data_IF_625219775798
#
_entry.id   IF_625219775798
#
_cell.length_a   1.000
_cell.length_b   1.000
_cell.length_c   1.000
_cell.angle_alpha   90.00
_cell.angle_beta   90.00
_cell.angle_gamma   90.00
#
_symmetry.space_group_name_H-M   'P 1'
#
loop_
_entity.id
_entity.type
_entity.pdbx_description
1 polymer ?
#
# COMPACT_ATOMS: atom_id res chain seq x y z
N UNK A 1 -9.24 25.66 40.11
CA UNK A 1 -9.03 26.26 38.91
C UNK A 1 -7.67 25.81 38.55
N UNK A 2 -7.26 25.36 37.50
CA UNK A 2 -7.94 25.20 36.35
C UNK A 2 -7.11 23.46 35.54
N UNK A 3 -8.16 22.45 35.54
CA UNK A 3 -7.95 21.93 34.55
C UNK A 3 -8.69 22.34 33.13
N UNK A 4 -7.72 23.15 32.37
CA UNK A 4 -8.51 23.87 31.29
C UNK A 4 -6.96 23.44 30.21
N UNK A 5 -6.01 23.06 30.15
CA UNK A 5 -4.64 22.65 29.30
C UNK A 5 -4.59 21.47 28.72
N UNK A 6 -5.45 20.75 28.63
CA UNK A 6 -5.49 19.28 28.17
C UNK A 6 -6.50 19.21 26.71
N UNK A 7 -7.04 20.22 26.21
CA UNK A 7 -7.83 20.22 25.06
C UNK A 7 -7.43 21.37 23.87
N UNK A 8 -6.35 21.27 23.59
CA UNK A 8 -5.52 22.44 22.46
C UNK A 8 -5.33 21.30 22.13
N UNK A 9 -5.66 20.16 20.87
CA UNK A 9 -4.91 19.63 19.97
C UNK A 9 -5.85 19.24 19.34
N UNK A 10 -7.03 19.18 19.27
CA UNK A 10 -8.07 18.58 18.45
C UNK A 10 -8.27 20.05 17.32
N UNK A 11 -7.66 20.29 16.50
CA UNK A 11 -7.76 21.62 15.85
C UNK A 11 -8.26 20.65 14.44
N UNK A 12 -9.03 20.25 13.93
CA UNK A 12 -9.78 19.78 12.69
C UNK A 12 -8.81 19.94 11.40
N UNK A 13 -8.51 18.56 11.52
CA UNK A 13 -8.15 17.64 9.89
C UNK A 13 -10.02 18.08 9.57
N UNK A 14 -9.95 19.26 8.98
CA UNK A 14 -11.12 19.25 7.79
C UNK A 14 -10.61 19.16 6.40
N UNK A 15 -10.78 17.35 6.18
CA UNK A 15 -10.30 16.77 5.36
C UNK A 15 -11.79 17.30 4.25
N UNK A 16 -11.61 17.89 3.65
CA UNK A 16 -12.50 18.03 2.57
C UNK A 16 -11.74 17.75 1.44
N UNK A 17 -12.35 16.24 1.37
CA UNK A 17 -12.01 15.74 0.41
C UNK A 17 -13.42 16.18 -0.20
N UNK A 18 -13.40 17.00 -1.36
CA UNK A 18 -14.76 17.57 -2.06
C UNK A 18 -14.40 17.33 -3.45
N UNK A 19 -14.74 16.27 -4.18
CA UNK A 19 -15.27 16.35 -5.96
C UNK A 19 -14.45 15.21 -6.56
N UNK A 20 -14.60 14.31 -6.62
CA UNK A 20 -14.98 13.30 -7.81
C UNK A 20 -15.01 14.90 -8.70
N UNK A 21 -14.36 14.51 -9.74
CA UNK A 21 -14.99 15.22 -11.15
C UNK A 21 -15.32 14.29 -12.14
N UNK A 22 -16.48 14.40 -11.45
CA UNK A 22 -17.59 13.91 -12.48
C UNK A 22 -17.38 14.64 -13.82
N UNK A 23 -16.73 14.63 -15.04
CA UNK A 23 -16.54 15.07 -15.77
C UNK A 23 -17.74 15.50 -17.16
N UNK A 24 -18.39 16.69 -16.45
CA UNK A 24 -19.18 17.01 -17.28
C UNK A 24 -18.36 17.42 -18.29
N UNK A 25 -18.16 17.45 -19.62
CA UNK A 25 -17.51 17.69 -20.99
C UNK A 25 -18.05 18.45 -21.45
N UNK A 26 -17.92 20.28 -20.93
CA UNK A 26 -18.51 21.29 -21.70
C UNK A 26 -17.50 21.52 -22.81
N UNK A 27 -17.94 21.33 -23.79
CA UNK A 27 -17.69 21.26 -24.89
C UNK A 27 -17.19 22.99 -25.84
N UNK A 28 -16.23 23.50 -25.29
CA UNK A 28 -15.95 24.55 -25.87
C UNK A 28 -15.50 23.99 -27.44
N UNK A 29 -15.78 23.77 -28.54
CA UNK A 29 -15.68 23.87 -29.70
C UNK A 29 -15.27 25.26 -30.21
N UNK A 30 -13.79 25.66 -30.03
CA UNK A 30 -13.14 26.70 -30.66
C UNK A 30 -12.95 26.28 -31.68
N UNK A 31 -13.25 26.19 -32.72
CA UNK A 31 -13.40 26.23 -34.14
C UNK A 31 -13.72 27.35 -34.90
N UNK A 32 -13.48 28.36 -35.91
CA UNK A 32 -14.20 29.05 -36.52
C UNK A 32 -15.04 27.81 -37.40
N UNK A 33 -16.08 28.04 -37.98
CA UNK A 33 -16.55 27.69 -38.99
C UNK A 33 -16.42 27.84 -40.27
N UNK A 34 -15.08 26.79 -40.74
CA UNK A 34 -14.87 27.01 -42.08
C UNK A 34 -16.16 26.72 -42.64
N UNK A 35 -16.57 27.55 -43.94
CA UNK A 35 -18.03 27.68 -44.42
C UNK A 35 -17.81 26.21 -45.48
N UNK A 36 -18.33 25.04 -44.47
CA UNK A 36 -18.47 24.24 -45.17
C UNK A 36 -20.26 23.95 -45.53
N UNK A 37 -20.70 24.48 -46.89
CA UNK A 37 -22.19 24.26 -47.13
C UNK A 37 -22.81 23.21 -46.71
N UNK A 38 -22.60 22.69 -45.89
CA UNK A 38 -23.48 21.24 -45.04
C UNK A 38 -25.19 21.86 -45.17
N UNK A 39 -25.67 21.51 -46.46
CA UNK A 39 -27.10 21.00 -46.52
C UNK A 39 -27.51 20.61 -45.51
N UNK A 40 -27.81 21.12 -44.88
CA UNK A 40 -28.51 20.74 -43.31
C UNK A 40 -29.56 19.41 -43.13
N UNK A 41 -29.84 19.26 -44.75
CA UNK A 41 -30.96 18.74 -45.09
C UNK A 41 -30.58 17.06 -45.55
N UNK A 42 -29.42 16.80 -45.79
CA UNK A 42 -29.07 15.01 -46.13
C UNK A 42 -28.21 14.58 -45.36
N UNK A 43 -28.20 13.12 -44.84
CA UNK A 43 -27.86 12.98 -43.54
C UNK A 43 -25.72 12.77 -44.17
N UNK A 44 -24.91 13.14 -43.20
CA UNK A 44 -23.87 13.48 -42.99
C UNK A 44 -23.26 11.98 -43.20
N UNK A 45 -21.92 12.28 -44.68
CA UNK A 45 -21.40 10.74 -44.94
C UNK A 45 -20.20 10.41 -43.46
N UNK A 46 -20.02 9.69 -43.20
CA UNK A 46 -19.43 8.95 -42.47
C UNK A 46 -17.46 9.88 -42.66
N UNK A 47 -17.35 8.96 -44.16
CA UNK A 47 -15.89 9.22 -44.38
C UNK A 47 -15.54 10.78 -44.74
N UNK A 48 -16.20 12.11 -44.91
CA UNK A 48 -16.06 13.30 -44.68
C UNK A 48 -16.38 13.90 -43.30
N UNK A 49 -16.89 13.33 -42.53
CA UNK A 49 -17.21 13.54 -41.26
C UNK A 49 -15.57 13.86 -40.20
N UNK A 50 -15.75 14.79 -39.01
CA UNK A 50 -14.38 14.95 -38.16
C UNK A 50 -14.67 13.73 -37.57
N UNK A 51 -15.35 12.69 -37.40
CA UNK A 51 -15.46 11.62 -36.77
C UNK A 51 -14.38 10.79 -37.52
N UNK A 52 -14.04 10.65 -38.93
CA UNK A 52 -13.38 10.14 -39.81
C UNK A 52 -11.93 10.03 -38.90
N UNK A 53 -11.13 11.24 -38.48
CA UNK A 53 -9.99 11.49 -38.42
C UNK A 53 -9.54 10.85 -37.08
N UNK A 54 -10.78 10.15 -36.26
CA UNK A 54 -10.48 9.63 -34.28
C UNK A 54 -10.28 8.60 -34.75
N UNK A 55 -8.85 8.51 -34.04
CA UNK A 55 -8.32 6.96 -33.66
C UNK A 55 -8.65 5.99 -32.26
N UNK A 56 -8.92 5.06 -33.10
CA UNK A 56 -9.48 4.05 -31.74
C UNK A 56 -8.76 4.22 -30.48
N UNK A 57 -7.23 4.64 -30.08
CA UNK A 57 -6.80 4.60 -29.60
C UNK A 57 -6.89 5.99 -28.79
N UNK A 58 -7.14 6.98 -29.05
CA UNK A 58 -7.88 7.66 -28.21
C UNK A 58 -9.01 7.68 -27.29
N UNK A 59 -9.86 6.70 -27.81
CA UNK A 59 -11.40 6.27 -27.13
C UNK A 59 -10.63 5.38 -25.99
N UNK A 60 -9.51 4.28 -26.60
CA UNK A 60 -9.35 3.66 -25.07
C UNK A 60 -8.36 4.75 -24.22
N UNK A 61 -7.52 5.13 -24.55
CA UNK A 61 -5.98 5.30 -23.50
C UNK A 61 -6.97 6.79 -22.70
N UNK A 62 -8.04 7.29 -23.60
CA UNK A 62 -7.97 8.51 -22.92
C UNK A 62 -7.26 10.11 -23.22
N UNK A 63 -7.28 10.75 -24.71
CA UNK A 63 -6.67 11.52 -24.77
C UNK A 63 -5.04 11.12 -24.42
N UNK A 64 -4.76 12.19 -25.51
CA UNK A 64 -3.16 12.38 -25.84
C UNK A 64 -2.68 12.11 -24.45
N UNK A 65 -1.58 11.12 -24.25
CA UNK A 65 0.03 11.12 -23.27
C UNK A 65 0.08 12.19 -22.57
N UNK A 66 -0.67 12.78 -21.81
CA UNK A 66 -0.15 14.40 -21.27
C UNK A 66 0.80 14.30 -20.07
N UNK A 67 1.11 12.60 -19.88
CA UNK A 67 2.43 12.78 -18.62
C UNK A 67 3.41 12.97 -18.91
N UNK A 68 3.78 13.81 -17.74
CA UNK A 68 5.36 14.02 -17.65
C UNK A 68 6.30 12.98 -17.51
N UNK A 69 7.66 12.99 -18.45
CA UNK A 69 8.37 11.87 -18.23
C UNK A 69 9.21 12.05 -16.76
N UNK A 70 9.76 12.88 -15.99
CA UNK A 70 9.50 12.64 -15.07
C UNK A 70 9.07 12.67 -13.43
N UNK A 71 7.90 12.73 -13.67
CA UNK A 71 6.47 12.62 -12.79
C UNK A 71 6.84 11.46 -12.08
N UNK A 72 7.11 9.89 -12.25
CA UNK A 72 7.51 8.78 -11.79
C UNK A 72 8.76 9.24 -10.65
N UNK A 73 9.60 9.97 -11.74
CA UNK A 73 10.76 10.08 -10.74
C UNK A 73 11.07 11.10 -9.57
N UNK A 74 10.31 11.98 -9.44
CA UNK A 74 9.79 12.76 -8.21
C UNK A 74 9.17 11.95 -6.84
N UNK A 75 8.07 11.33 -7.39
CA UNK A 75 7.36 10.45 -6.76
C UNK A 75 8.26 9.18 -5.82
N UNK A 76 9.13 8.94 -6.73
CA UNK A 76 10.43 7.81 -6.30
C UNK A 76 11.32 8.61 -5.31
N UNK A 77 12.12 9.77 -5.38
CA UNK A 77 12.81 10.63 -4.98
C UNK A 77 12.07 10.97 -3.49
N UNK A 78 11.15 11.01 -3.55
CA UNK A 78 9.90 11.66 -1.93
C UNK A 78 9.55 10.89 -1.05
N UNK A 79 9.27 9.30 -1.58
CA UNK A 79 9.48 7.53 -1.38
C UNK A 79 10.90 7.34 -0.82
N UNK A 80 12.27 8.00 -1.44
CA UNK A 80 13.58 7.13 -1.18
C UNK A 80 13.88 8.19 -0.22
N UNK A 81 13.62 9.44 0.19
CA UNK A 81 14.14 10.34 0.95
C UNK A 81 12.96 9.88 2.59
N UNK A 82 11.71 9.57 2.02
CA UNK A 82 10.93 9.58 3.40
C UNK A 82 11.63 7.69 3.67
N UNK A 83 12.21 6.76 3.07
CA UNK A 83 12.35 5.91 3.71
C UNK A 83 13.79 6.07 4.15
N UNK A 84 14.45 6.33 3.70
CA UNK A 84 16.36 6.65 4.01
C UNK A 84 16.24 7.52 5.62
N UNK A 85 14.79 8.28 5.91
CA UNK A 85 14.50 9.00 7.38
C UNK A 85 14.48 7.99 8.19
N UNK A 86 13.60 7.08 7.81
CA UNK A 86 13.08 6.05 8.66
C UNK A 86 13.52 5.50 8.95
N UNK A 87 14.46 4.60 7.91
CA UNK A 87 15.28 2.72 7.80
C UNK A 87 16.41 3.49 8.67
N UNK A 88 17.15 4.66 8.45
CA UNK A 88 18.60 5.03 8.61
C UNK A 88 18.64 6.18 10.09
N UNK A 89 17.89 7.32 9.84
CA UNK A 89 18.29 8.53 10.57
C UNK A 89 17.32 8.56 11.38
N UNK A 90 16.29 8.03 11.41
CA UNK A 90 15.28 7.47 12.73
C UNK A 90 16.51 7.21 13.76
N UNK A 91 16.27 7.63 15.19
CA UNK A 91 16.69 7.17 16.66
C UNK A 91 16.15 5.86 16.36
N UNK A 92 16.96 4.43 16.70
CA UNK A 92 16.41 3.21 17.05
C UNK A 92 15.26 3.31 17.99
N UNK A 93 13.98 2.89 17.18
CA UNK A 93 12.81 2.17 18.26
C UNK A 93 12.91 1.38 19.44
N UNK A 94 12.25 1.94 20.75
CA UNK A 94 12.35 0.66 21.28
C UNK A 94 11.73 -0.53 20.69
N UNK A 95 10.71 -0.72 19.67
CA UNK A 95 10.01 -2.02 18.95
C UNK A 95 11.36 -2.25 17.97
N UNK A 96 11.94 -1.78 17.19
CA UNK A 96 13.59 -2.11 16.43
C UNK A 96 14.29 -2.97 17.57
N UNK A 97 14.36 -2.54 18.66
CA UNK A 97 15.00 -3.45 19.53
C UNK A 97 14.60 -4.79 20.01
N UNK A 98 13.28 -4.73 19.71
CA UNK A 98 12.89 -6.53 20.45
C UNK A 98 12.77 -7.43 19.09
N UNK A 99 12.71 -6.94 17.80
CA UNK A 99 13.58 -7.88 17.15
C UNK A 99 14.84 -8.75 16.94
N UNK A 100 15.93 -7.94 17.69
CA UNK A 100 17.11 -9.07 18.06
C UNK A 100 16.65 -10.12 18.85
N UNK A 101 15.68 -10.06 19.74
CA UNK A 101 15.38 -11.19 20.67
C UNK A 101 14.71 -12.28 19.89
N UNK A 102 15.70 -13.31 20.14
CA UNK A 102 15.11 -14.69 19.39
C UNK A 102 13.65 -14.93 19.90
N UNK A 103 13.08 -15.83 19.23
CA UNK A 103 11.32 -15.65 18.71
C UNK A 103 11.13 -16.69 20.07
N UNK A 104 11.86 -17.74 20.55
CA UNK A 104 11.37 -18.05 21.73
C UNK A 104 11.71 -17.26 22.93
N UNK A 105 12.43 -16.56 22.96
CA UNK A 105 12.87 -15.23 24.07
C UNK A 105 11.19 -14.83 24.26
N UNK A 106 10.77 -14.51 22.92
CA UNK A 106 9.53 -13.04 22.83
C UNK A 106 8.03 -14.35 22.92
N UNK A 107 7.66 -15.30 22.86
CA UNK A 107 7.06 -15.71 23.07
C UNK A 107 7.07 -17.15 24.00
N UNK A 108 6.48 -16.78 25.20
CA UNK A 108 6.58 -17.78 26.03
C UNK A 108 5.68 -19.03 25.80
N UNK A 109 6.58 -19.99 25.61
CA UNK A 109 5.95 -21.52 25.71
C UNK A 109 5.84 -21.75 24.24
N UNK A 110 6.40 -21.31 23.27
CA UNK A 110 6.76 -21.91 21.97
C UNK A 110 7.42 -22.74 21.77
N UNK A 111 8.72 -22.79 22.42
CA UNK A 111 9.63 -23.55 22.60
C UNK A 111 9.22 -25.02 22.64
N UNK A 112 8.51 -24.90 23.73
CA UNK A 112 7.69 -26.20 24.23
C UNK A 112 6.46 -26.93 23.34
N UNK A 113 5.57 -25.92 22.70
CA UNK A 113 4.77 -26.72 21.89
C UNK A 113 5.38 -26.89 20.72
N UNK A 114 6.97 -26.62 20.20
CA UNK A 114 7.09 -27.09 18.94
C UNK A 114 7.64 -28.30 19.54
N UNK A 115 8.63 -28.43 20.50
CA UNK A 115 9.53 -29.95 21.20
C UNK A 115 8.50 -30.54 21.26
N UNK A 116 6.82 -30.69 21.15
CA UNK A 116 5.89 -31.23 21.76
C UNK A 116 5.61 -31.67 20.60
N UNK A 117 5.64 -31.12 19.53
CA UNK A 117 5.15 -31.24 18.29
C UNK A 117 5.92 -32.54 17.40
N UNK A 118 7.49 -32.04 17.43
CA UNK A 118 8.31 -32.79 16.70
C UNK A 118 8.51 -34.13 17.52
N UNK A 119 8.14 -34.06 19.22
CA UNK A 119 8.63 -35.16 19.66
C UNK A 119 6.87 -36.51 18.87
N UNK A 120 6.04 -36.03 19.00
CA UNK A 120 5.07 -36.65 18.41
C UNK A 120 5.13 -37.15 16.84
N UNK A 121 5.47 -36.19 16.05
CA UNK A 121 6.16 -36.61 14.93
C UNK A 121 7.30 -37.77 14.79
N UNK A 122 8.54 -37.51 15.79
CA UNK A 122 9.63 -38.17 15.87
C UNK A 122 9.10 -39.60 16.26
N UNK A 123 8.23 -39.68 16.90
CA UNK A 123 7.65 -40.90 17.59
C UNK A 123 7.46 -42.10 17.00
N UNK A 124 6.32 -41.74 15.94
CA UNK A 124 5.68 -41.47 14.69
C UNK A 124 6.37 -42.38 13.78
N UNK A 125 7.73 -41.51 13.33
CA UNK A 125 8.78 -42.06 12.86
C UNK A 125 9.85 -43.29 13.05
N UNK A 126 9.99 -43.21 14.26
CA UNK A 126 10.89 -43.96 14.83
C UNK A 126 12.31 -43.18 15.35
N UNK A 127 12.40 -42.11 14.89
CA UNK A 127 13.59 -41.06 14.99
C UNK A 127 13.63 -41.30 16.52
N UNK A 128 15.31 -40.86 16.55
CA UNK A 128 16.02 -40.72 18.05
C UNK A 128 14.98 -39.14 18.60
N UNK A 129 14.68 -39.70 20.04
CA UNK A 129 13.99 -38.22 20.98
C UNK A 129 14.27 -37.90 22.18
N UNK A 130 15.64 -38.52 21.75
CA UNK A 130 16.36 -38.42 23.73
C UNK A 130 16.76 -36.78 24.12
N UNK A 131 17.26 -36.15 22.70
CA UNK A 131 17.48 -34.84 22.75
C UNK A 131 16.02 -33.43 23.00
N UNK A 132 15.26 -34.25 22.67
CA UNK A 132 13.76 -33.50 22.87
C UNK A 132 13.64 -34.07 24.32
N UNK A 133 13.32 -35.16 24.59
CA UNK A 133 13.00 -35.36 25.79
C UNK A 133 13.86 -34.70 27.15
N UNK A 134 14.91 -34.24 26.86
CA UNK A 134 15.91 -34.21 28.04
C UNK A 134 15.55 -32.56 27.66
N UNK A 135 15.42 -31.83 26.75
CA UNK A 135 15.46 -29.89 26.65
C UNK A 135 14.29 -30.01 27.15
N UNK A 136 13.01 -30.89 27.06
CA UNK A 136 11.12 -30.29 27.87
C UNK A 136 11.26 -30.67 29.07
N UNK A 137 12.29 -31.84 29.33
CA UNK A 137 12.20 -31.75 30.95
C UNK A 137 12.84 -30.30 31.46
N UNK A 138 14.41 -30.04 30.98
CA UNK A 138 14.35 -28.70 31.83
C UNK A 138 13.61 -27.18 31.53
N UNK A 139 13.14 -27.00 30.38
CA UNK A 139 12.02 -26.36 30.73
C UNK A 139 11.01 -26.81 31.09
N UNK A 140 10.36 -27.81 31.62
CA UNK A 140 9.63 -27.78 32.90
C UNK A 140 9.75 -27.70 33.99
N UNK A 141 11.26 -27.67 34.84
CA UNK A 141 12.18 -27.30 35.53
C UNK A 141 12.21 -25.88 35.60
N UNK A 142 12.43 -25.05 34.55
CA UNK A 142 12.37 -24.04 34.79
C UNK A 142 11.34 -23.16 35.35
N UNK A 143 10.08 -23.51 34.45
CA UNK A 143 8.93 -23.62 34.48
C UNK A 143 8.22 -23.43 36.01
N UNK A 144 8.74 -24.59 37.14
CA UNK A 144 8.47 -24.85 38.23
C UNK A 144 9.02 -23.82 39.27
N UNK A 145 10.15 -23.43 38.76
CA UNK A 145 11.27 -22.27 39.86
C UNK A 145 10.75 -20.73 39.45
N UNK A 146 10.44 -20.27 38.41
CA UNK A 146 9.44 -19.20 37.86
C UNK A 146 7.52 -19.29 38.88
#
# INVERSE_FOLDING_TARGET
MALQNLLRFTRATNLKYRNIKLCFLRLNSTKPPSEVNEDLNRPIRYSQSPANKWKAQYSREGGVNTRLWYEPYVILLSIAVFMIYFCILREESDIDRHFDQTLYDHLEGLEEHQLKISLKYNEEHGLDCKAIKTRLEEITKENKQK
#
